data_IF_309318809155
#
_entry.id   IF_309318809155
#
_cell.length_a   1.000
_cell.length_b   1.000
_cell.length_c   1.000
_cell.angle_alpha   90.00
_cell.angle_beta   90.00
_cell.angle_gamma   90.00
#
_symmetry.space_group_name_H-M   'P 1'
#
loop_
_entity.id
_entity.type
_entity.pdbx_description
1 polymer ?
#
# COMPACT_ATOMS: atom_id res chain seq x y z
N UNK A 1 0.08 -24.22 6.44
CA UNK A 1 -0.80 -23.03 6.16
C UNK A 1 -0.16 -22.04 6.05
N UNK A 2 -0.35 -20.98 5.06
CA UNK A 2 0.77 -19.23 4.92
C UNK A 2 -0.25 -18.34 5.50
N UNK A 3 0.43 -17.98 6.40
CA UNK A 3 -0.18 -16.97 7.11
C UNK A 3 0.07 -14.83 6.64
N UNK A 4 -1.03 -14.65 6.75
CA UNK A 4 -0.91 -13.50 5.70
C UNK A 4 -1.65 -12.33 6.40
N UNK A 5 -0.93 -11.11 6.78
CA UNK A 5 -1.44 -9.95 7.43
C UNK A 5 -1.59 -8.77 7.28
N UNK A 6 -2.86 -8.64 6.57
CA UNK A 6 -3.25 -7.38 6.14
C UNK A 6 -3.71 -5.50 7.19
N UNK A 7 -3.10 -5.32 6.72
CA UNK A 7 -2.73 -4.05 7.44
C UNK A 7 -3.84 -2.75 6.58
N UNK A 8 -5.13 -2.58 7.21
CA UNK A 8 -6.23 -2.29 6.43
C UNK A 8 -7.54 -2.80 6.82
N UNK A 9 -7.97 -3.11 7.73
CA UNK A 9 -9.02 -3.79 8.23
C UNK A 9 -10.47 -3.83 6.93
N UNK A 10 -10.40 -2.39 6.86
CA UNK A 10 -12.00 -1.92 6.93
C UNK A 10 -11.69 -1.42 5.06
N UNK A 11 -10.65 -1.69 4.44
CA UNK A 11 -10.36 -1.50 2.89
C UNK A 11 -10.87 -2.51 2.05
N UNK A 12 -11.45 -1.96 0.88
CA UNK A 12 -12.13 -2.75 -0.16
C UNK A 12 -11.30 -3.58 -0.10
N UNK A 13 -9.84 -3.78 -0.75
CA UNK A 13 -8.82 -4.55 -0.88
C UNK A 13 -8.47 -5.76 -0.46
N UNK A 14 -8.96 -5.40 1.29
CA UNK A 14 -8.19 -5.88 2.41
C UNK A 14 -9.10 -6.65 2.24
N UNK A 15 -10.49 -6.55 2.21
CA UNK A 15 -12.17 -7.63 2.70
C UNK A 15 -12.47 -8.63 1.86
N UNK A 16 -12.21 -7.96 0.54
CA UNK A 16 -12.41 -8.55 -1.15
C UNK A 16 -10.96 -9.79 -0.77
N UNK A 17 -9.97 -9.58 -0.69
CA UNK A 17 -9.25 -10.62 -0.49
C UNK A 17 -9.09 -11.58 0.57
N UNK A 18 -9.48 -11.43 1.80
CA UNK A 18 -9.93 -12.11 2.58
C UNK A 18 -10.98 -12.84 2.19
N UNK A 19 -12.13 -12.50 1.96
CA UNK A 19 -13.12 -12.87 1.71
C UNK A 19 -13.27 -14.02 0.25
N UNK A 20 -12.67 -13.74 -0.50
CA UNK A 20 -11.71 -14.61 -1.87
C UNK A 20 -10.80 -16.09 -1.06
N UNK A 21 -9.79 -15.14 -0.41
CA UNK A 21 -8.91 -16.59 0.53
C UNK A 21 -9.85 -17.61 1.41
N UNK A 22 -10.69 -16.79 2.25
CA UNK A 22 -11.39 -17.53 2.90
C UNK A 22 -12.70 -19.22 1.89
N UNK A 23 -12.90 -18.19 0.81
CA UNK A 23 -13.61 -19.74 -0.32
C UNK A 23 -12.65 -20.26 -1.39
N UNK A 24 -11.72 -19.54 -1.97
CA UNK A 24 -10.69 -20.47 -2.75
C UNK A 24 -9.07 -20.27 -2.65
N UNK A 25 -9.02 -20.18 -1.48
CA UNK A 25 -7.48 -20.47 -1.01
C UNK A 25 -7.43 -20.91 0.73
N UNK A 26 -8.23 -21.77 1.22
CA UNK A 26 -8.32 -22.63 2.41
C UNK A 26 -6.84 -22.48 3.05
N UNK A 27 -5.69 -22.81 2.36
CA UNK A 27 -3.98 -22.98 2.50
C UNK A 27 -4.06 -21.66 3.26
N UNK A 28 -4.87 -20.48 3.49
CA UNK A 28 -4.11 -19.01 3.48
C UNK A 28 -4.88 -18.91 4.76
N UNK A 29 -4.25 -18.63 6.13
CA UNK A 29 -4.74 -17.97 7.17
C UNK A 29 -4.29 -16.76 7.08
N UNK A 30 -5.59 -15.72 7.22
CA UNK A 30 -5.77 -14.36 6.88
C UNK A 30 -6.24 -13.51 8.21
N UNK A 31 -5.76 -12.98 8.33
CA UNK A 31 -5.46 -12.09 10.12
C UNK A 31 -5.54 -10.25 9.20
N UNK A 32 -6.72 -9.38 9.87
CA UNK A 32 -6.80 -8.12 9.26
C UNK A 32 -6.60 -7.38 10.63
N UNK A 33 -5.40 -6.08 10.71
CA UNK A 33 -5.61 -4.93 11.17
C UNK A 33 -6.33 -3.95 11.13
N UNK A 34 -6.35 -2.91 11.74
CA UNK A 34 -6.57 -1.45 11.69
C UNK A 34 -6.01 -0.95 11.39
N UNK A 35 -5.84 0.18 10.41
CA UNK A 35 -4.60 1.07 10.38
C UNK A 35 -4.94 2.40 10.85
N UNK A 36 -6.14 2.40 11.23
CA UNK A 36 -6.36 4.03 11.43
C UNK A 36 -6.08 4.25 13.08
N UNK A 37 -6.48 3.12 14.13
CA UNK A 37 -6.15 3.33 15.61
C UNK A 37 -4.90 3.03 15.84
N UNK A 38 -4.04 3.09 15.21
CA UNK A 38 -2.70 2.59 15.20
C UNK A 38 -2.10 1.26 16.03
N UNK A 39 -3.03 0.34 16.50
CA UNK A 39 -2.82 -1.04 17.15
C UNK A 39 -2.05 -1.64 16.17
N UNK A 40 -2.26 -1.57 14.63
CA UNK A 40 -1.39 -2.51 14.10
C UNK A 40 0.32 -2.86 14.21
N UNK A 41 0.77 -1.76 14.90
CA UNK A 41 2.11 -1.61 15.45
C UNK A 41 2.37 -2.70 16.81
N UNK A 42 1.47 -3.12 17.38
CA UNK A 42 1.54 -3.62 18.20
C UNK A 42 1.74 -5.15 17.90
N UNK A 43 1.45 -6.04 16.67
CA UNK A 43 0.61 -7.03 16.17
C UNK A 43 2.39 -7.55 15.77
N UNK A 44 2.76 -9.02 16.26
CA UNK A 44 3.82 -9.68 16.35
C UNK A 44 4.36 -9.87 14.76
N UNK A 45 4.75 -9.38 13.56
CA UNK A 45 5.03 -9.80 12.29
C UNK A 45 5.23 -10.94 12.06
N UNK A 46 6.27 -11.41 13.49
CA UNK A 46 7.51 -12.33 13.15
C UNK A 46 6.22 -13.72 13.29
N UNK A 47 4.98 -13.74 13.65
CA UNK A 47 3.75 -15.02 13.97
C UNK A 47 3.35 -14.92 11.55
N UNK A 48 3.82 -14.34 10.72
CA UNK A 48 3.11 -13.97 9.63
C UNK A 48 4.37 -14.54 8.05
N UNK A 49 3.48 -14.82 7.09
CA UNK A 49 4.48 -15.16 5.70
C UNK A 49 4.40 -14.09 4.80
N UNK A 50 3.79 -13.01 5.13
CA UNK A 50 3.29 -12.32 4.33
C UNK A 50 2.61 -10.65 4.95
N UNK A 51 3.30 -9.52 4.48
CA UNK A 51 2.45 -8.40 4.88
C UNK A 51 1.62 -8.13 3.52
N UNK A 52 0.06 -7.95 3.44
CA UNK A 52 -0.63 -7.02 2.52
C UNK A 52 -0.78 -5.69 3.14
N UNK A 53 -0.16 -4.63 2.90
CA UNK A 53 -0.95 -3.35 3.19
C UNK A 53 -1.61 -2.80 2.45
N UNK A 54 -2.61 -2.77 2.50
CA UNK A 54 -3.86 -1.69 1.70
C UNK A 54 -3.93 -0.57 2.39
N UNK A 55 -3.93 -0.07 3.43
CA UNK A 55 -4.56 1.03 4.00
C UNK A 55 -3.72 2.15 3.18
N UNK A 56 -4.92 3.09 3.07
CA UNK A 56 -4.45 4.47 2.07
C UNK A 56 -5.27 5.34 1.97
N UNK A 57 -5.13 6.72 1.62
CA UNK A 57 -6.10 7.86 1.62
C UNK A 57 -5.87 7.95 0.21
N UNK A 58 -6.91 7.99 -0.27
CA UNK A 58 -7.81 8.15 -1.32
C UNK A 58 -8.89 9.06 -1.74
N UNK A 59 -9.31 9.42 -3.35
CA UNK A 59 -10.35 9.82 -3.64
C UNK A 59 -9.61 11.87 -2.83
N UNK A 60 -8.61 12.31 -3.10
CA UNK A 60 -8.29 14.17 -3.32
C UNK A 60 -9.44 14.59 -4.02
N UNK A 61 -10.23 15.37 -3.66
CA UNK A 61 -10.43 16.58 -4.20
C UNK A 61 -9.21 17.50 -3.81
N UNK A 62 -8.91 17.42 -5.24
CA UNK A 62 -7.31 18.09 -5.08
C UNK A 62 -7.59 19.75 -5.64
N UNK A 63 -8.57 20.36 -5.65
CA UNK A 63 -9.09 21.66 -5.88
C UNK A 63 -8.14 22.82 -4.66
N UNK A 64 -9.08 22.58 -3.34
CA UNK A 64 -8.92 23.46 -2.58
C UNK A 64 -8.88 22.60 -0.94
N UNK A 65 -7.58 21.75 -0.63
CA UNK A 65 -6.75 21.68 -0.03
C UNK A 65 -5.77 21.74 0.98
N UNK A 66 -6.28 22.05 2.63
CA UNK A 66 -4.88 22.84 3.19
C UNK A 66 -3.77 21.80 3.47
N UNK A 67 -2.69 22.28 4.05
CA UNK A 67 -1.44 21.72 4.31
C UNK A 67 -1.51 20.82 5.15
N UNK A 68 -2.45 20.73 5.84
CA UNK A 68 -2.55 19.25 6.82
C UNK A 68 -3.07 18.31 6.32
N UNK A 69 -4.07 18.45 5.47
CA UNK A 69 -4.91 17.92 4.60
C UNK A 69 -3.69 16.84 3.38
N UNK A 70 -2.76 17.43 3.24
CA UNK A 70 -1.81 17.10 2.24
C UNK A 70 -0.56 16.74 2.94
N UNK A 71 -0.56 16.99 4.28
CA UNK A 71 0.41 15.87 5.13
C UNK A 71 -0.21 15.02 5.54
N UNK A 72 -1.45 14.74 5.35
CA UNK A 72 -2.29 13.68 6.37
C UNK A 72 -1.91 12.37 5.15
N UNK A 73 -2.17 12.95 3.73
CA UNK A 73 -2.12 11.61 2.74
C UNK A 73 -0.57 11.51 2.96
N UNK A 74 0.79 12.37 2.96
CA UNK A 74 2.26 11.85 3.35
C UNK A 74 1.87 10.87 4.72
N UNK A 75 1.37 11.06 5.63
CA UNK A 75 1.54 10.32 6.56
C UNK A 75 1.44 9.28 6.59
N UNK A 76 -0.17 9.23 6.02
CA UNK A 76 -0.98 7.51 5.88
C UNK A 76 -0.51 6.76 4.43
N UNK A 77 -0.36 7.41 3.15
CA UNK A 77 0.27 6.79 2.21
C UNK A 77 1.83 6.28 2.36
N UNK A 78 2.65 7.45 2.87
CA UNK A 78 4.25 7.00 2.63
C UNK A 78 4.37 6.69 3.96
N UNK A 79 4.45 7.29 5.22
CA UNK A 79 5.17 6.99 6.38
C UNK A 79 4.96 5.79 7.15
N UNK A 80 3.48 5.57 6.91
CA UNK A 80 2.87 4.83 7.55
C UNK A 80 3.18 3.23 6.83
N UNK A 81 3.05 3.37 5.27
CA UNK A 81 3.75 2.08 4.38
C UNK A 81 5.25 2.24 4.51
N UNK A 82 5.62 2.81 4.93
CA UNK A 82 7.23 2.74 5.10
C UNK A 82 7.52 1.45 6.26
N UNK A 83 7.15 2.68 7.52
CA UNK A 83 6.63 1.63 8.45
C UNK A 83 6.71 0.62 8.92
N UNK A 84 5.83 -0.11 8.07
CA UNK A 84 5.44 -1.76 7.92
C UNK A 84 5.73 -1.81 7.27
N UNK A 85 6.71 -1.49 6.23
CA UNK A 85 7.51 -2.96 5.24
C UNK A 85 8.68 -2.82 6.00
N UNK A 86 9.20 -1.64 7.03
CA UNK A 86 10.28 -1.72 7.98
C UNK A 86 10.21 -2.94 8.79
N UNK A 87 9.32 -2.28 9.82
CA UNK A 87 8.67 -3.45 11.03
C UNK A 87 8.74 -5.38 10.33
N UNK A 88 7.95 -5.30 8.76
CA UNK A 88 7.79 -6.53 8.09
C UNK A 88 9.36 -7.15 7.71
N UNK A 89 10.04 -6.32 7.50
CA UNK A 89 11.59 -6.80 6.74
C UNK A 89 12.31 -7.18 8.27
N UNK A 90 12.13 -6.59 9.26
CA UNK A 90 13.03 -6.23 10.58
C UNK A 90 12.51 -7.99 11.02
N UNK A 91 10.98 -7.98 11.08
CA UNK A 91 10.54 -9.62 11.62
C UNK A 91 10.72 -10.61 11.13
N UNK A 92 11.87 -10.81 9.53
CA UNK A 92 11.58 -11.70 8.62
C UNK A 92 10.61 -11.70 8.08
N UNK A 93 9.66 -11.01 7.50
CA UNK A 93 8.51 -11.34 6.63
C UNK A 93 9.58 -11.69 5.04
N UNK A 94 9.09 -12.06 4.52
CA UNK A 94 9.60 -12.38 2.69
C UNK A 94 9.07 -11.79 1.92
N UNK A 95 7.71 -11.52 1.94
CA UNK A 95 6.84 -11.07 1.15
C UNK A 95 5.80 -9.61 1.88
N UNK A 96 6.09 -8.56 1.32
CA UNK A 96 5.29 -7.41 1.79
C UNK A 96 4.68 -6.94 -0.03
N UNK A 97 3.40 -6.92 0.21
CA UNK A 97 2.50 -6.29 -1.17
C UNK A 97 1.83 -4.83 -0.49
N UNK A 98 2.13 -3.92 -1.60
CA UNK A 98 1.95 -2.52 -1.42
C UNK A 98 1.58 -2.39 -2.83
N UNK A 99 -0.17 -2.34 -2.82
CA UNK A 99 -1.13 -1.90 -4.39
C UNK A 99 -0.55 -0.46 -4.19
N UNK A 100 0.16 -0.17 -5.35
CA UNK A 100 0.72 1.39 -6.15
C UNK A 100 -0.94 1.84 -6.50
N UNK A 101 -0.46 2.74 -6.86
CA UNK A 101 -1.73 3.22 -8.15
C UNK A 101 -1.71 4.17 -9.45
N UNK A 102 -2.65 3.98 -10.26
CA UNK A 102 -1.98 4.59 -11.58
C UNK A 102 -1.50 6.63 -11.35
N UNK A 103 -2.08 7.00 -10.59
CA UNK A 103 -2.11 8.13 -10.49
C UNK A 103 -0.76 8.67 -10.24
N UNK A 104 0.53 7.43 -10.01
CA UNK A 104 1.79 8.04 -10.01
C UNK A 104 2.09 8.36 -11.47
N UNK A 105 1.50 8.22 -12.52
CA UNK A 105 1.74 8.34 -14.22
C UNK A 105 0.98 10.03 -14.46
N UNK A 106 0.92 10.70 -13.19
CA UNK A 106 0.30 11.83 -13.47
C UNK A 106 -1.17 11.48 -13.81
N UNK A 107 -1.56 12.65 -14.53
CA UNK A 107 -3.18 12.61 -15.54
C UNK A 107 -3.46 11.72 -16.28
N UNK A 108 -4.67 11.52 -16.38
CA UNK A 108 -5.08 10.73 -17.93
C UNK A 108 -4.83 11.50 -18.97
N UNK A 109 -5.32 10.32 -20.14
CA UNK A 109 -5.05 11.55 -21.77
C UNK A 109 -6.62 12.20 -21.39
N UNK A 110 -6.41 12.91 -22.59
CA UNK A 110 -8.07 14.02 -22.81
C UNK A 110 -9.14 12.97 -23.05
N UNK A 111 -10.02 13.21 -23.66
CA UNK A 111 -11.48 12.40 -24.19
C UNK A 111 -10.75 11.53 -25.28
N UNK A 112 -11.11 10.65 -25.49
CA UNK A 112 -10.61 10.31 -27.18
C UNK A 112 -9.25 9.90 -27.38
N UNK A 113 -8.03 10.06 -26.65
CA UNK A 113 -7.11 9.68 -26.70
C UNK A 113 -6.66 8.53 -25.11
N UNK A 114 -5.34 7.78 -25.91
CA UNK A 114 -5.08 7.32 -24.97
C UNK A 114 -3.42 7.38 -24.71
N UNK A 115 -3.19 6.94 -23.01
CA UNK A 115 -2.21 6.99 -22.66
C UNK A 115 -1.40 5.69 -22.30
N UNK A 116 -0.31 5.12 -23.26
CA UNK A 116 0.28 3.96 -22.25
C UNK A 116 0.87 3.91 -21.77
N UNK A 117 1.30 3.00 -20.35
CA UNK A 117 1.75 3.01 -19.47
C UNK A 117 2.55 1.73 -19.89
N UNK A 118 4.32 1.72 -19.79
CA UNK A 118 4.88 0.25 -20.07
C UNK A 118 5.78 0.44 -18.79
N UNK A 119 6.76 -0.68 -18.88
CA UNK A 119 7.60 -0.94 -18.07
C UNK A 119 8.34 0.48 -17.47
N UNK A 120 8.75 1.10 -18.70
CA UNK A 120 9.65 2.12 -18.92
C UNK A 120 9.36 3.93 -18.19
N UNK A 121 7.88 3.48 -18.29
CA UNK A 121 7.28 5.00 -18.42
C UNK A 121 8.01 5.42 -16.96
N UNK A 122 8.61 6.77 -16.97
CA UNK A 122 8.57 7.41 -15.68
C UNK A 122 7.53 8.04 -15.04
N UNK A 123 7.13 7.43 -13.71
CA UNK A 123 6.57 8.78 -12.81
C UNK A 123 6.28 9.60 -12.59
N UNK A 124 5.19 10.13 -13.24
CA UNK A 124 5.58 12.11 -12.77
C UNK A 124 3.34 12.57 -12.40
N UNK A 125 4.02 11.94 -11.27
CA UNK A 125 2.56 12.72 -10.15
C UNK A 125 2.15 14.10 -10.53
N UNK A 126 1.00 14.42 -10.55
CA UNK A 126 0.36 15.77 -11.08
C UNK A 126 0.07 16.53 -9.56
N UNK A 127 -0.05 15.42 -8.50
CA UNK A 127 -0.55 15.88 -7.13
C UNK A 127 -0.09 15.27 -6.26
N UNK A 128 -0.22 16.21 -4.66
CA UNK A 128 0.14 15.23 -3.39
C UNK A 128 -0.12 13.91 -3.43
N UNK A 129 -1.34 13.43 -3.63
CA UNK A 129 -1.36 12.40 -4.08
C UNK A 129 -0.75 11.27 -4.42
N UNK A 130 -1.04 11.54 -5.92
CA UNK A 130 0.14 10.14 -6.42
C UNK A 130 1.61 10.46 -5.93
N UNK A 131 1.93 11.67 -5.31
CA UNK A 131 3.08 12.28 -5.18
C UNK A 131 3.60 10.94 -3.90
N UNK A 132 2.61 11.38 -2.85
CA UNK A 132 2.80 9.87 -1.44
C UNK A 132 3.18 8.81 -2.15
N UNK A 133 1.95 9.00 -2.79
CA UNK A 133 1.58 7.10 -3.55
C UNK A 133 3.44 6.70 -3.77
N UNK A 134 4.20 7.67 -4.75
CA UNK A 134 5.53 7.28 -5.60
C UNK A 134 6.20 7.21 -4.63
N UNK A 135 6.46 8.12 -3.35
CA UNK A 135 7.28 8.12 -2.71
C UNK A 135 7.69 6.81 -1.86
N UNK A 136 6.67 6.37 -1.59
CA UNK A 136 6.34 5.03 -0.87
C UNK A 136 6.69 3.74 -1.51
N UNK A 137 6.46 4.20 -3.00
CA UNK A 137 6.66 2.63 -4.03
C UNK A 137 8.26 2.80 -4.08
N UNK A 138 9.08 4.20 -4.35
CA UNK A 138 10.52 4.08 -4.21
C UNK A 138 11.14 3.60 -2.93
N UNK A 139 10.28 4.14 -1.92
CA UNK A 139 11.07 3.44 -0.60
C UNK A 139 11.11 2.54 -0.25
N UNK A 140 10.16 1.57 -0.31
CA UNK A 140 9.68 0.14 -0.27
C UNK A 140 10.15 -0.63 -1.41
N UNK A 141 10.51 -0.34 -2.65
CA UNK A 141 11.51 -0.98 -3.20
C UNK A 141 12.62 -0.66 -3.09
N UNK A 142 13.62 0.24 -2.41
CA UNK A 142 14.81 0.24 -1.84
C UNK A 142 14.97 -0.50 -0.72
N UNK A 143 13.97 -0.98 -0.50
CA UNK A 143 14.40 -2.01 1.04
C UNK A 143 14.03 -3.69 0.26
N UNK A 144 13.75 -3.66 -1.04
CA UNK A 144 13.93 -5.27 -1.58
C UNK A 144 15.24 -6.06 -1.68
N UNK A 145 15.59 -7.19 -1.17
CA UNK A 145 16.58 -7.76 -1.35
C UNK A 145 16.31 -8.93 -1.39
N UNK A 146 17.42 -9.69 -1.48
CA UNK A 146 17.08 -11.43 -1.58
C UNK A 146 16.42 -12.30 -0.55
N UNK A 147 16.15 -11.33 0.82
CA UNK A 147 15.64 -12.19 1.72
C UNK A 147 13.77 -11.06 1.96
N UNK A 148 13.82 -10.28 1.43
CA UNK A 148 12.90 -9.14 1.29
C UNK A 148 12.21 -8.76 0.21
N UNK A 149 11.03 -9.34 -0.24
CA UNK A 149 10.25 -8.87 -1.46
C UNK A 149 9.17 -7.93 -1.37
#
# INVERSE_FOLDING_TARGET
MKKVLIIGKHSYIGTSFASYAKTYAPELEVTSVSASDGTWRNTDFSDYDAVLHVAGKAHADVGNVTEDVKKEYYDVNYKMAVEAADMAKNAGIKLFIYPSSMIIYGESAPIGKHKVITKDTIPTPANFYGDSKLQADLAIQKMSDETFQ
#
